data_IF_515256938701
#
_entry.id   IF_515256938701
#
_cell.length_a   1.000
_cell.length_b   1.000
_cell.length_c   1.000
_cell.angle_alpha   90.00
_cell.angle_beta   90.00
_cell.angle_gamma   90.00
#
_symmetry.space_group_name_H-M   'P 1'
#
loop_
_entity.id
_entity.type
_entity.pdbx_description
1 polymer ?
#
# COMPACT_ATOMS: atom_id res chain seq x y z
N UNK A 1 15.50 10.09 6.86
CA UNK A 1 14.17 10.64 8.03
C UNK A 1 14.34 12.28 7.37
N UNK A 2 15.51 13.21 7.07
CA UNK A 2 14.80 14.54 6.36
C UNK A 2 14.30 14.62 5.57
N UNK A 3 14.33 13.41 4.28
CA UNK A 3 13.86 13.39 2.81
C UNK A 3 12.23 13.55 3.61
N UNK A 4 11.88 12.65 3.93
CA UNK A 4 10.21 12.51 4.29
C UNK A 4 9.71 13.67 4.82
N UNK A 5 10.51 14.27 5.84
CA UNK A 5 9.66 15.67 6.67
C UNK A 5 9.52 17.18 4.89
N UNK A 6 10.43 16.64 3.73
CA UNK A 6 10.48 17.85 3.13
C UNK A 6 9.67 17.66 1.93
N UNK A 7 8.77 16.48 2.18
CA UNK A 7 7.84 16.26 1.03
C UNK A 7 6.50 16.93 1.17
N UNK A 8 6.08 17.57 0.02
CA UNK A 8 4.60 18.11 0.12
C UNK A 8 4.13 17.86 -0.71
N UNK A 9 2.73 17.07 -0.35
CA UNK A 9 2.34 16.23 -1.55
C UNK A 9 0.71 16.52 -0.81
N UNK A 10 -0.16 16.83 -1.25
CA UNK A 10 -1.87 16.63 -0.97
C UNK A 10 -2.14 14.69 -0.02
N UNK A 11 -1.44 14.11 -1.31
CA UNK A 11 -1.65 12.82 -1.14
C UNK A 11 -0.60 12.07 0.13
N UNK A 12 0.08 13.10 0.96
CA UNK A 12 1.02 12.49 1.55
C UNK A 12 0.86 13.28 3.18
N UNK A 13 0.65 12.43 3.96
CA UNK A 13 0.74 13.10 5.72
C UNK A 13 1.85 13.80 6.01
N UNK A 14 1.39 15.27 6.37
CA UNK A 14 2.17 16.35 6.52
C UNK A 14 3.11 15.66 8.17
N UNK A 15 4.56 16.02 7.71
CA UNK A 15 5.20 15.67 9.31
C UNK A 15 5.74 17.14 9.40
N UNK A 16 5.45 17.44 11.09
CA UNK A 16 5.84 18.41 11.33
C UNK A 16 6.73 19.17 12.29
N UNK A 17 7.54 17.58 13.35
CA UNK A 17 8.45 17.40 13.86
C UNK A 17 8.90 15.94 13.39
N UNK A 18 10.21 15.52 13.94
CA UNK A 18 10.77 14.47 14.26
C UNK A 18 12.06 14.53 15.24
N UNK A 19 11.77 14.31 16.41
CA UNK A 19 12.61 14.55 17.26
C UNK A 19 12.76 12.76 18.34
N UNK A 20 14.34 12.74 18.39
CA UNK A 20 14.75 11.24 18.99
C UNK A 20 15.69 11.85 20.10
N UNK A 21 14.92 11.46 21.16
CA UNK A 21 15.69 11.83 22.62
C UNK A 21 16.20 10.79 23.07
N UNK A 22 16.75 10.96 23.87
CA UNK A 22 17.13 10.00 25.12
C UNK A 22 17.05 8.28 25.25
N UNK A 23 15.50 8.52 25.12
CA UNK A 23 14.89 7.07 25.70
C UNK A 23 13.25 6.52 24.56
N UNK A 24 13.52 8.17 23.65
CA UNK A 24 11.85 8.07 23.19
C UNK A 24 12.18 8.53 21.63
N UNK A 25 11.77 8.07 20.64
CA UNK A 25 11.87 8.76 18.68
C UNK A 25 10.39 9.33 18.90
N UNK A 26 9.87 10.78 18.57
CA UNK A 26 8.57 11.07 18.44
C UNK A 26 8.51 11.63 17.17
N UNK A 27 7.55 11.53 16.48
CA UNK A 27 6.58 12.12 15.31
C UNK A 27 5.30 12.83 15.40
N UNK A 28 5.73 14.45 15.22
CA UNK A 28 4.75 15.01 15.28
C UNK A 28 3.82 15.20 13.53
N UNK A 29 2.72 15.16 13.02
CA UNK A 29 2.14 14.97 12.34
C UNK A 29 0.51 15.31 11.97
N UNK A 30 0.52 16.08 10.61
CA UNK A 30 -1.13 16.26 10.58
C UNK A 30 -1.82 15.28 11.23
N UNK A 31 -3.09 15.52 11.95
CA UNK A 31 -3.85 15.46 12.44
C UNK A 31 -4.90 14.92 11.46
N UNK A 32 -5.36 13.59 11.45
CA UNK A 32 -6.42 13.04 10.17
C UNK A 32 -7.68 12.46 10.54
N UNK A 33 -8.37 12.74 10.70
CA UNK A 33 -10.17 12.79 11.28
C UNK A 33 -10.65 11.82 10.86
N UNK A 34 -10.96 11.75 9.76
CA UNK A 34 -11.87 10.85 8.50
C UNK A 34 -11.70 9.55 8.91
N UNK A 35 -10.67 9.05 9.50
CA UNK A 35 -10.69 7.14 9.63
C UNK A 35 -9.63 6.65 8.35
N UNK A 36 -9.36 5.50 8.70
CA UNK A 36 -8.48 5.19 7.60
C UNK A 36 -9.74 4.18 6.36
N UNK A 37 -8.89 3.78 5.31
CA UNK A 37 -9.40 3.02 3.95
C UNK A 37 -9.70 1.74 4.86
N UNK A 38 -9.44 1.01 5.49
CA UNK A 38 -9.60 -0.02 6.07
C UNK A 38 -11.29 0.33 6.40
N UNK A 39 -11.47 1.06 7.43
CA UNK A 39 -13.03 0.93 7.86
C UNK A 39 -13.51 1.33 6.63
N UNK A 40 -13.28 2.51 5.87
CA UNK A 40 -14.14 2.83 4.53
C UNK A 40 -14.49 1.49 4.17
N UNK A 41 -13.51 0.92 3.97
CA UNK A 41 -14.09 -0.41 2.69
C UNK A 41 -15.00 -1.23 3.68
N UNK A 42 -14.82 -1.40 4.43
CA UNK A 42 -16.06 -2.54 5.62
C UNK A 42 -17.06 -1.45 5.38
N UNK A 43 -17.23 -0.30 5.21
CA UNK A 43 -18.71 0.24 4.94
C UNK A 43 -19.52 0.12 4.00
N UNK A 44 -18.79 -0.16 2.87
CA UNK A 44 -18.77 -0.06 1.55
C UNK A 44 -18.21 1.11 0.62
N UNK A 45 -17.59 0.92 -0.34
CA UNK A 45 -16.97 2.34 -1.34
C UNK A 45 -17.62 2.46 -2.96
N UNK A 46 -17.94 3.33 -2.92
CA UNK A 46 -18.82 3.64 -4.32
C UNK A 46 -17.44 3.42 -5.43
N UNK A 47 -18.07 3.12 -6.65
CA UNK A 47 -16.54 2.61 -7.89
C UNK A 47 -16.27 4.11 -7.87
N UNK A 48 -16.82 5.13 -7.95
CA UNK A 48 -16.29 6.87 -8.11
C UNK A 48 -15.51 6.69 -6.66
N UNK A 49 -15.72 6.45 -5.85
CA UNK A 49 -14.54 7.00 -4.71
C UNK A 49 -13.55 6.11 -4.81
N UNK A 50 -13.26 4.49 -5.24
CA UNK A 50 -12.13 3.65 -5.52
C UNK A 50 -11.78 4.07 -6.60
N UNK A 51 -11.87 4.63 -7.58
CA UNK A 51 -11.44 5.51 -8.69
C UNK A 51 -10.66 6.55 -8.10
N UNK A 52 -11.13 7.64 -7.46
CA UNK A 52 -10.61 8.65 -6.71
C UNK A 52 -9.41 8.54 -6.01
N UNK A 53 -10.15 7.40 -5.07
CA UNK A 53 -8.84 6.80 -3.96
C UNK A 53 -7.54 6.73 -4.71
N UNK A 54 -7.92 4.97 -5.78
CA UNK A 54 -6.60 4.83 -6.05
C UNK A 54 -5.49 5.94 -6.81
N UNK A 55 -6.43 6.89 -7.87
CA UNK A 55 -5.64 8.18 -8.65
C UNK A 55 -4.43 8.53 -7.81
N UNK A 56 -5.37 8.65 -6.40
CA UNK A 56 -4.81 10.18 -5.03
C UNK A 56 -3.34 9.04 -4.55
N UNK A 57 -3.26 7.62 -4.39
CA UNK A 57 -2.47 6.88 -3.97
C UNK A 57 -2.11 6.89 -4.73
N UNK A 58 -1.91 6.32 -5.82
CA UNK A 58 -1.05 6.76 -7.25
C UNK A 58 -0.22 7.95 -7.43
N UNK A 59 -0.67 8.97 -7.13
CA UNK A 59 -0.14 9.77 -7.08
C UNK A 59 0.77 10.13 -5.99
N UNK A 60 0.29 9.92 -4.36
CA UNK A 60 1.28 10.19 -3.94
C UNK A 60 2.60 8.95 -3.68
N UNK A 61 2.37 7.72 -4.12
CA UNK A 61 3.67 6.75 -3.96
C UNK A 61 4.39 7.30 -5.50
N UNK A 62 4.22 7.76 -6.57
CA UNK A 62 5.03 8.45 -7.63
C UNK A 62 5.77 9.44 -7.12
N UNK A 63 5.55 10.64 -6.23
CA UNK A 63 6.61 11.00 -5.31
C UNK A 63 7.30 10.72 -4.58
N UNK A 64 7.11 9.58 -3.89
CA UNK A 64 7.75 9.23 -3.07
C UNK A 64 9.01 8.06 -3.64
N UNK A 65 8.58 7.35 -5.00
CA UNK A 65 9.25 6.59 -5.56
C UNK A 65 10.37 7.75 -6.87
N UNK A 66 10.20 8.76 -6.21
CA UNK A 66 10.63 10.05 -7.60
C UNK A 66 11.85 10.43 -6.58
N UNK A 67 11.96 10.23 -5.34
CA UNK A 67 13.13 10.70 -4.22
C UNK A 67 13.19 9.62 -3.90
N UNK A 68 13.10 8.44 -4.38
CA UNK A 68 13.87 7.40 -3.99
C UNK A 68 13.42 6.19 -2.78
N UNK A 69 12.07 6.52 -2.14
CA UNK A 69 11.53 6.06 -1.41
C UNK A 69 10.38 5.09 -1.12
N UNK A 70 10.71 3.80 -0.88
CA UNK A 70 9.48 2.38 -1.42
C UNK A 70 9.36 2.85 0.37
N UNK A 71 7.28 2.80 -0.06
CA UNK A 71 6.50 2.10 1.41
C UNK A 71 6.69 0.95 2.00
N UNK A 72 6.58 0.31 1.29
CA UNK A 72 6.89 -1.18 2.02
C UNK A 72 6.08 -2.14 2.53
N UNK A 73 4.93 -1.27 3.26
CA UNK A 73 3.50 -1.76 4.32
C UNK A 73 2.71 -0.94 3.59
N UNK A 74 2.17 -1.05 2.20
CA UNK A 74 1.27 -0.23 1.62
C UNK A 74 -0.23 -1.04 2.38
N UNK A 75 -1.09 -0.49 2.81
CA UNK A 75 -2.15 -1.26 3.52
C UNK A 75 -3.62 -0.34 3.40
N UNK A 76 -4.56 -0.89 3.73
CA UNK A 76 -5.91 0.14 3.91
C UNK A 76 -5.99 1.14 5.47
N UNK A 77 -4.95 -0.12 6.28
CA UNK A 77 -4.91 0.82 7.53
C UNK A 77 -3.77 1.97 7.75
N UNK A 78 -2.79 2.15 6.49
CA UNK A 78 -2.06 3.32 6.26
C UNK A 78 -2.59 4.23 5.22
N UNK A 79 -3.43 4.32 5.22
CA UNK A 79 -4.36 5.21 4.03
C UNK A 79 -5.67 5.98 4.75
N UNK A 80 -5.38 7.22 5.28
CA UNK A 80 -6.10 7.94 6.26
C UNK A 80 -7.17 8.74 5.02
N UNK A 81 -7.80 9.00 5.82
CA UNK A 81 -8.69 10.62 5.04
C UNK A 81 -8.91 11.23 5.54
N UNK A 82 -9.21 12.20 4.71
CA UNK A 82 -9.30 13.75 5.34
C UNK A 82 -11.40 14.15 5.43
N UNK A 83 -11.79 14.99 5.83
CA UNK A 83 -12.80 15.67 6.27
C UNK A 83 -13.64 15.49 4.76
N UNK A 84 -12.48 16.21 3.63
CA UNK A 84 -13.22 16.41 2.14
C UNK A 84 -12.74 14.93 1.07
N UNK A 85 -12.85 14.04 2.26
CA UNK A 85 -12.81 12.59 1.21
C UNK A 85 -11.09 12.73 0.53
N UNK A 86 -10.53 13.81 0.76
CA UNK A 86 -8.75 13.55 0.49
C UNK A 86 -8.34 12.32 1.20
N UNK A 87 -7.08 11.72 0.38
CA UNK A 87 -6.73 10.70 1.48
C UNK A 87 -5.15 11.07 1.65
N UNK A 88 -4.73 10.58 2.63
CA UNK A 88 -3.14 10.69 2.86
C UNK A 88 -2.27 9.68 3.64
N UNK A 89 -1.36 9.06 2.27
CA UNK A 89 -0.25 8.27 2.67
C UNK A 89 0.20 8.52 4.46
N UNK A 90 0.41 7.31 5.43
CA UNK A 90 1.07 7.08 6.46
C UNK A 90 2.05 6.06 6.43
N UNK A 91 2.95 6.10 7.06
CA UNK A 91 4.18 5.08 7.85
C UNK A 91 4.35 4.43 6.48
N UNK A 92 5.77 5.37 6.17
CA UNK A 92 6.71 5.16 4.78
C UNK A 92 7.71 4.52 5.44
N UNK A 93 7.03 2.73 5.41
CA UNK A 93 8.36 1.88 5.97
C UNK A 93 9.64 2.08 6.99
N UNK A 94 9.24 3.34 7.87
CA UNK A 94 9.56 4.08 8.83
C UNK A 94 10.11 3.22 10.30
N UNK A 95 8.90 2.31 10.39
CA UNK A 95 8.69 1.18 12.02
C UNK A 95 9.81 0.49 11.85
N UNK A 96 9.55 -0.44 10.22
CA UNK A 96 10.20 -1.25 9.94
C UNK A 96 11.60 -1.54 9.51
N UNK A 97 12.03 -0.09 9.13
CA UNK A 97 14.07 -0.20 9.19
C UNK A 97 14.57 0.05 10.91
N UNK A 98 13.23 0.55 11.90
CA UNK A 98 13.84 0.79 13.51
C UNK A 98 13.17 -0.35 13.82
N UNK A 99 12.54 -1.16 13.43
CA UNK A 99 12.20 -2.54 14.09
C UNK A 99 13.31 -3.37 13.62
N UNK A 100 13.68 -3.40 12.42
CA UNK A 100 14.63 -4.23 12.03
C UNK A 100 15.99 -3.65 12.55
N UNK A 101 16.31 -3.07 12.71
CA UNK A 101 17.66 -2.79 13.85
C UNK A 101 17.41 -3.18 15.31
N UNK A 102 16.30 -3.18 15.90
CA UNK A 102 15.49 -3.49 17.25
C UNK A 102 15.23 -5.45 17.41
N UNK A 103 15.02 -5.78 16.27
CA UNK A 103 14.26 -7.01 16.37
C UNK A 103 15.19 -7.97 15.08
N UNK A 104 16.20 -8.26 15.51
CA UNK A 104 16.57 -9.20 15.19
C UNK A 104 16.29 -10.63 16.06
N UNK A 105 15.36 -11.20 16.46
CA UNK A 105 15.20 -11.93 16.89
C UNK A 105 14.88 -12.93 16.19
N UNK A 106 15.38 -14.07 16.71
CA UNK A 106 16.09 -15.63 16.01
C UNK A 106 14.87 -16.64 15.54
N UNK A 107 14.05 -16.04 15.92
CA UNK A 107 12.34 -17.07 15.11
C UNK A 107 11.61 -16.25 13.91
N UNK A 108 11.44 -16.81 12.65
CA UNK A 108 11.31 -16.68 11.42
C UNK A 108 9.50 -16.03 11.53
N UNK A 109 8.80 -15.81 12.32
CA UNK A 109 7.73 -15.05 12.77
C UNK A 109 7.20 -13.75 11.92
N UNK A 110 6.24 -14.07 11.09
CA UNK A 110 5.76 -12.71 9.90
C UNK A 110 4.81 -12.45 10.83
N UNK A 111 5.04 -11.34 11.06
CA UNK A 111 4.34 -10.10 12.28
C UNK A 111 3.31 -9.85 11.03
N UNK A 112 2.12 -10.08 11.49
CA UNK A 112 0.55 -9.56 10.49
C UNK A 112 0.38 -10.43 9.91
N UNK A 113 -1.24 -10.52 8.55
CA UNK A 113 -0.67 -10.95 7.85
C UNK A 113 -1.07 -10.27 6.39
N UNK A 114 -0.13 -11.45 5.62
CA UNK A 114 0.29 -10.61 4.72
C UNK A 114 -0.35 -10.52 3.11
N UNK A 115 -1.81 -9.91 3.04
CA UNK A 115 -2.85 -9.98 2.50
C UNK A 115 -2.14 -9.06 1.28
N UNK A 116 -1.42 -7.70 1.39
CA UNK A 116 -1.04 -6.41 0.61
C UNK A 116 0.31 -7.07 0.06
N UNK A 117 1.08 -8.34 0.74
CA UNK A 117 2.31 -8.36 0.07
C UNK A 117 2.75 -8.63 -1.09
N UNK A 118 3.74 -8.52 -1.76
CA UNK A 118 3.68 -8.76 -3.29
C UNK A 118 4.30 -9.84 -3.26
N UNK A 119 4.71 -10.56 -4.02
CA UNK A 119 4.92 -11.83 -3.86
C UNK A 119 6.93 -11.59 -3.99
N UNK A 120 7.45 -11.08 -4.49
CA UNK A 120 8.99 -11.16 -3.95
C UNK A 120 9.30 -10.31 -2.78
N UNK A 121 8.23 -9.45 -2.16
CA UNK A 121 8.69 -9.62 -0.96
C UNK A 121 8.13 -11.14 0.37
N UNK A 122 7.43 -11.79 -0.16
CA UNK A 122 6.56 -12.88 0.59
C UNK A 122 7.97 -13.92 0.14
N UNK A 123 8.59 -13.84 -1.07
CA UNK A 123 10.24 -14.96 -1.10
C UNK A 123 11.60 -13.60 -0.75
N UNK A 124 11.69 -12.87 0.19
CA UNK A 124 12.72 -12.12 0.51
C UNK A 124 13.31 -11.50 -0.80
N UNK A 125 12.92 -11.84 -1.75
CA UNK A 125 13.80 -10.96 -3.12
C UNK A 125 14.00 -9.79 -2.67
N UNK A 126 14.46 -9.06 -4.11
CA UNK A 126 14.81 -7.67 -4.29
C UNK A 126 13.40 -7.12 -4.41
N UNK A 127 13.19 -6.29 -3.82
CA UNK A 127 11.98 -5.13 -3.04
C UNK A 127 12.35 -3.56 -3.78
N UNK A 128 11.51 -3.87 -4.96
CA UNK A 128 11.64 -2.19 -5.77
C UNK A 128 10.11 -1.71 -5.64
N UNK A 129 9.77 -0.08 -6.29
CA UNK A 129 8.65 0.20 -6.27
C UNK A 129 7.61 -0.29 -6.58
N UNK A 130 7.88 -1.15 -7.38
CA UNK A 130 6.82 -1.89 -8.20
C UNK A 130 5.87 -3.41 -6.97
N UNK A 131 6.62 -3.20 -6.24
CA UNK A 131 6.08 -4.22 -4.93
C UNK A 131 4.95 -2.84 -4.46
N UNK A 132 5.27 -1.70 -4.30
CA UNK A 132 3.90 -0.70 -3.89
C UNK A 132 2.79 -0.70 -4.43
N UNK A 133 2.94 -0.79 -6.21
CA UNK A 133 1.96 -1.23 -7.12
C UNK A 133 1.44 -2.17 -7.26
N UNK A 134 2.07 -3.59 -6.75
CA UNK A 134 1.26 -4.80 -6.56
C UNK A 134 0.34 -4.50 -5.15
N UNK A 135 0.66 -4.11 -4.49
CA UNK A 135 0.06 -3.95 -2.95
C UNK A 135 -0.88 -2.64 -3.52
N UNK A 136 -0.87 -1.80 -4.21
CA UNK A 136 -2.20 -1.44 -4.33
C UNK A 136 -2.91 -1.44 -5.48
N UNK A 137 -2.41 -2.47 -6.66
CA UNK A 137 -3.60 -3.55 -7.00
C UNK A 137 -4.28 -4.41 -6.11
N UNK A 138 -3.71 -4.83 -5.12
CA UNK A 138 -4.77 -5.97 -4.23
C UNK A 138 -5.53 -4.54 -3.28
N UNK A 139 -5.57 -3.56 -3.34
CA UNK A 139 -6.54 -2.94 -2.63
C UNK A 139 -7.58 -2.14 -3.65
N UNK A 140 -6.52 -2.03 -4.61
CA UNK A 140 -8.15 -1.51 -5.62
C UNK A 140 -9.14 -2.71 -5.91
N UNK A 141 -8.47 -3.75 -5.86
CA UNK A 141 -9.29 -4.83 -6.13
C UNK A 141 -10.68 -5.21 -4.41
N UNK A 142 -9.16 -4.99 -3.29
CA UNK A 142 -10.63 -4.68 -2.40
C UNK A 142 -11.42 -4.03 -2.21
N UNK A 143 -11.04 -2.59 -2.75
CA UNK A 143 -12.07 -1.33 -2.71
C UNK A 143 -13.42 -1.68 -3.72
N UNK A 144 -13.27 -2.23 -4.96
CA UNK A 144 -13.68 -2.88 -5.79
C UNK A 144 -14.82 -3.71 -5.57
N UNK A 145 -14.30 -5.13 -4.48
CA UNK A 145 -15.48 -6.07 -4.63
C UNK A 145 -15.59 -6.60 -2.86
N UNK A 146 -15.02 -5.23 -1.59
CA UNK A 146 -15.45 -5.22 -0.70
C UNK A 146 -14.49 -6.56 -0.62
N UNK A 147 -13.80 -7.45 -0.81
CA UNK A 147 -13.60 -8.85 -0.66
C UNK A 147 -11.32 -8.64 -0.98
N UNK A 148 -10.46 -9.54 -0.48
CA UNK A 148 -9.30 -10.02 -0.67
C UNK A 148 -8.96 -10.63 -1.73
N UNK A 149 -8.06 -10.08 -2.89
CA UNK A 149 -8.04 -11.23 -3.66
C UNK A 149 -7.59 -12.40 -3.63
N UNK A 150 -6.74 -12.48 -2.63
CA UNK A 150 -6.28 -13.69 -2.01
C UNK A 150 -6.09 -14.18 -0.63
N UNK A 151 -7.01 -15.02 -0.79
CA UNK A 151 -7.47 -15.19 1.00
C UNK A 151 -6.71 -16.81 1.65
N UNK A 152 -6.37 -17.21 2.53
CA UNK A 152 -6.16 -18.42 2.96
C UNK A 152 -6.06 -18.80 4.92
N UNK A 153 -5.75 -20.75 5.07
CA UNK A 153 -6.05 -20.01 6.37
C UNK A 153 -4.37 -20.07 7.29
N UNK A 154 -3.40 -19.82 6.67
CA UNK A 154 -2.44 -18.97 6.89
C UNK A 154 -1.33 -18.54 6.06
N UNK A 155 -0.56 -17.35 6.92
CA UNK A 155 0.14 -16.51 6.16
C UNK A 155 1.12 -17.11 4.99
N UNK A 156 1.43 -18.53 5.62
CA UNK A 156 2.25 -19.19 4.30
C UNK A 156 1.20 -19.66 2.80
N UNK A 157 -0.19 -19.96 3.63
CA UNK A 157 -0.76 -20.25 2.49
C UNK A 157 -0.96 -18.93 1.52
N UNK A 158 -1.25 -17.75 2.32
CA UNK A 158 -1.86 -16.32 1.70
C UNK A 158 -0.44 -15.91 0.43
N UNK A 159 1.19 -15.95 1.33
CA UNK A 159 1.80 -15.67 0.40
C UNK A 159 1.98 -16.57 -0.91
N UNK A 160 1.98 -17.81 -0.74
CA UNK A 160 1.81 -18.96 -1.79
C UNK A 160 1.20 -18.26 -2.70
N UNK A 161 -0.75 -18.26 -2.15
CA UNK A 161 -1.37 -17.63 -3.54
C UNK A 161 -0.75 -16.46 -4.19
N UNK A 162 -0.19 -15.18 -3.45
CA UNK A 162 0.08 -14.26 -4.23
C UNK A 162 1.00 -14.45 -5.48
N UNK A 163 2.11 -15.56 -5.22
CA UNK A 163 2.96 -15.62 -5.93
C UNK A 163 2.69 -16.76 -7.48
N UNK A 164 1.37 -17.71 -7.00
CA UNK A 164 1.17 -18.77 -8.02
C UNK A 164 -0.46 -18.60 -8.45
N UNK A 165 -1.30 -18.10 -7.68
CA UNK A 165 -3.08 -18.22 -8.30
C UNK A 165 -3.04 -16.83 -8.88
N UNK A 166 -4.24 -17.85 -9.29
CA UNK A 166 -4.90 -16.75 -10.81
C UNK A 166 -4.94 -15.31 -10.10
N UNK A 167 -5.16 -14.68 -11.10
CA UNK A 167 -5.29 -12.80 -10.93
C UNK A 167 -7.27 -13.60 -10.59
N UNK A 168 -8.07 -12.56 -9.76
CA UNK A 168 -9.22 -13.00 -9.37
C UNK A 168 -10.05 -12.26 -10.45
N UNK A 169 -10.59 -12.55 -11.37
CA UNK A 169 -12.26 -12.08 -12.24
C UNK A 169 -12.90 -10.93 -11.04
N UNK A 170 -13.08 -9.84 -11.34
CA UNK A 170 -13.78 -8.82 -11.43
C UNK A 170 -15.18 -9.07 -11.64
N UNK A 171 -16.47 -8.44 -10.67
CA UNK A 171 -17.71 -8.83 -11.24
C UNK A 171 -18.00 -7.87 -12.24
N UNK A 172 -19.06 -8.17 -12.96
CA UNK A 172 -19.59 -7.97 -14.30
C UNK A 172 -19.51 -6.08 -14.14
N UNK A 173 -19.89 -5.71 -13.15
CA UNK A 173 -20.10 -4.59 -12.60
C UNK A 173 -18.89 -3.03 -12.95
N UNK A 174 -17.55 -3.81 -12.28
CA UNK A 174 -16.43 -3.39 -12.35
C UNK A 174 -15.45 -3.81 -13.49
N UNK A 175 -15.64 -4.87 -14.02
CA UNK A 175 -15.34 -5.39 -15.17
C UNK A 175 -14.26 -4.63 -16.09
N UNK A 176 -14.44 -3.63 -16.60
CA UNK A 176 -13.50 -2.52 -17.57
C UNK A 176 -12.13 -2.10 -16.74
N UNK A 177 -12.07 -2.42 -15.34
CA UNK A 177 -10.86 -2.51 -14.50
C UNK A 177 -9.63 -3.36 -14.44
N UNK A 178 -10.71 -5.20 -14.85
CA UNK A 178 -9.90 -6.00 -15.01
C UNK A 178 -8.47 -5.71 -15.87
N UNK A 179 -8.19 -5.32 -17.07
CA UNK A 179 -6.82 -5.46 -17.65
C UNK A 179 -5.83 -4.03 -16.64
N UNK A 180 -6.09 -3.33 -16.07
CA UNK A 180 -5.65 -2.23 -15.05
C UNK A 180 -5.38 -3.52 -13.99
N UNK A 181 -5.91 -4.10 -13.42
CA UNK A 181 -5.45 -5.10 -12.16
C UNK A 181 -4.61 -6.18 -12.56
N UNK A 182 -5.12 -6.86 -13.97
CA UNK A 182 -4.14 -7.95 -14.64
C UNK A 182 -2.58 -7.07 -14.64
N UNK A 183 -2.10 -5.80 -14.66
CA UNK A 183 -1.21 -5.34 -15.21
C UNK A 183 -0.63 -5.27 -13.60
N UNK A 184 -1.20 -4.51 -12.31
CA UNK A 184 -0.63 -4.45 -11.45
C UNK A 184 -0.39 -5.46 -10.82
N UNK A 185 -0.98 -6.44 -11.01
CA UNK A 185 -1.06 -8.16 -10.04
C UNK A 185 -0.18 -8.84 -10.43
N UNK A 186 0.05 -8.57 -11.90
CA UNK A 186 0.90 -9.68 -12.44
C UNK A 186 2.29 -10.03 -11.56
N UNK A 187 2.49 -11.59 -11.56
CA UNK A 187 3.35 -12.02 -10.78
C UNK A 187 4.98 -11.49 -10.60
N UNK A 188 5.26 -11.29 -11.49
CA UNK A 188 6.57 -10.79 -12.04
C UNK A 188 6.84 -9.09 -11.97
N UNK A 189 7.63 -8.31 -11.42
CA UNK A 189 7.64 -7.11 -11.45
C UNK A 189 7.99 -6.94 -12.62
N UNK A 190 8.81 -7.30 -13.99
CA UNK A 190 8.83 -6.71 -15.15
C UNK A 190 7.08 -6.90 -15.58
N UNK A 191 6.36 -7.75 -15.46
CA UNK A 191 4.99 -7.82 -16.83
C UNK A 191 3.96 -6.41 -15.96
N UNK A 192 4.37 -6.02 -14.64
CA UNK A 192 3.71 -4.90 -14.15
C UNK A 192 3.64 -3.49 -14.62
N UNK A 193 2.85 -2.73 -14.23
CA UNK A 193 2.95 -1.34 -14.22
C UNK A 193 4.75 -0.71 -14.11
N UNK A 194 5.34 -0.07 -14.47
CA UNK A 194 6.85 0.41 -14.17
C UNK A 194 7.02 1.65 -13.32
N UNK A 195 5.78 2.67 -13.64
CA UNK A 195 5.52 3.44 -12.62
C UNK A 195 4.40 3.86 -11.93
N UNK A 196 4.13 4.46 -11.01
CA UNK A 196 2.93 4.58 -10.60
C UNK A 196 2.16 5.89 -11.06
N UNK A 197 3.07 6.37 -11.99
CA UNK A 197 2.39 7.36 -12.70
C UNK A 197 1.71 6.95 -13.99
N UNK A 198 2.02 5.72 -14.45
CA UNK A 198 0.86 5.01 -15.23
C UNK A 198 -0.38 4.66 -14.87
N UNK A 199 -0.60 4.65 -13.56
CA UNK A 199 -1.78 4.04 -13.42
C UNK A 199 -3.57 5.32 -14.05
N UNK A 200 -3.10 6.25 -14.00
CA UNK A 200 -4.36 6.84 -14.17
C UNK A 200 -4.54 6.92 -15.82
N UNK A 201 -3.85 6.34 -16.67
CA UNK A 201 -3.78 6.24 -17.89
C UNK A 201 -4.68 4.76 -18.39
N UNK A 202 -5.20 4.48 -17.33
CA UNK A 202 -5.96 2.99 -17.48
C UNK A 202 -7.01 3.34 -16.65
N UNK A 203 -7.83 4.16 -16.53
CA UNK A 203 -8.54 4.86 -15.61
C UNK A 203 -9.58 5.69 -16.79
#
# INVERSE_FOLDING_TARGET
YELIAEINHPNIVRIYDLGVGDDHAHIAMEYLDGGDLKQRIAEGITERNAVSYLKQIASALAEIHGVGILHRDLKPGNIMLRKDESIALIDFGLAKRLRLRMEMTDEGEIFGTPYYMSPEQGHGNGVDHRSDIYSLGVIFYEMLTGEKPFRAGSAMAIIYQHARAPIPLLPTRVSQYQALLNMMLAKQPEDRLQSATEVPEWL
#
